data_IF_389796319072
#
_entry.id   IF_389796319072
#
_cell.length_a   1.000
_cell.length_b   1.000
_cell.length_c   1.000
_cell.angle_alpha   90.00
_cell.angle_beta   90.00
_cell.angle_gamma   90.00
#
_symmetry.space_group_name_H-M   'P 1'
#
loop_
_entity.id
_entity.type
_entity.pdbx_description
1 polymer ?
#
# COMPACT_ATOMS: atom_id res chain seq x y z
N UNK A 1 -55.84 -24.73 6.74
CA UNK A 1 -54.95 -24.63 7.38
C UNK A 1 -53.85 -24.24 6.05
N UNK A 2 -53.55 -25.31 5.48
CA UNK A 2 -52.56 -25.16 3.98
C UNK A 2 -52.80 -23.92 3.28
N UNK A 3 -54.05 -23.07 2.74
CA UNK A 3 -54.27 -22.09 2.25
C UNK A 3 -53.47 -20.49 3.17
N UNK A 4 -53.81 -20.97 3.89
CA UNK A 4 -53.39 -19.92 5.21
C UNK A 4 -51.60 -19.80 4.99
N UNK A 5 -51.30 -20.79 5.35
CA UNK A 5 -49.65 -21.34 5.38
C UNK A 5 -49.03 -20.22 3.99
N UNK A 6 -49.95 -20.98 2.61
CA UNK A 6 -49.50 -20.18 1.72
C UNK A 6 -49.83 -19.08 1.09
N UNK A 7 -50.51 -18.31 2.09
CA UNK A 7 -50.92 -16.65 2.30
C UNK A 7 -49.16 -16.26 2.95
N UNK A 8 -48.84 -16.67 3.90
CA UNK A 8 -48.15 -16.27 4.74
C UNK A 8 -46.83 -16.41 4.05
N UNK A 9 -46.50 -17.43 3.66
CA UNK A 9 -44.72 -18.16 3.19
C UNK A 9 -45.28 -17.69 1.94
N UNK A 10 -46.04 -17.93 0.88
CA UNK A 10 -45.60 -17.38 -0.58
C UNK A 10 -46.12 -16.37 -1.21
N UNK A 11 -47.16 -15.97 -0.14
CA UNK A 11 -47.95 -14.72 -0.68
C UNK A 11 -48.63 -15.37 -1.49
N UNK A 12 -49.62 -15.96 -1.11
CA UNK A 12 -50.30 -16.30 -2.91
C UNK A 12 -51.71 -16.82 -2.51
N UNK A 13 -52.71 -16.71 -2.84
CA UNK A 13 -53.95 -16.74 -2.69
C UNK A 13 -55.07 -17.52 -3.68
N UNK A 14 -54.73 -17.49 -4.69
CA UNK A 14 -55.06 -17.91 -5.66
C UNK A 14 -54.66 -19.51 -6.31
N UNK A 15 -55.46 -20.69 -5.49
CA UNK A 15 -55.09 -21.54 -5.08
C UNK A 15 -56.08 -22.73 -5.60
N UNK A 16 -56.01 -23.69 -6.30
CA UNK A 16 -56.60 -24.98 -6.64
C UNK A 16 -57.49 -25.53 -5.27
N UNK A 17 -59.25 -25.60 -5.66
CA UNK A 17 -60.17 -26.04 -4.86
C UNK A 17 -59.84 -27.45 -4.31
N UNK A 18 -59.73 -28.23 -5.25
CA UNK A 18 -59.35 -29.90 -4.81
C UNK A 18 -58.00 -30.00 -4.15
N UNK A 19 -58.19 -31.16 -3.55
CA UNK A 19 -56.90 -31.56 -2.84
C UNK A 19 -55.64 -31.82 -3.31
N UNK A 20 -56.13 -32.09 -4.49
CA UNK A 20 -54.70 -32.92 -5.42
C UNK A 20 -54.39 -31.54 -6.35
N UNK A 21 -54.98 -30.75 -6.58
CA UNK A 21 -54.47 -29.12 -7.12
C UNK A 21 -54.17 -28.85 -6.21
N UNK A 22 -54.20 -28.57 -5.04
CA UNK A 22 -53.83 -27.97 -3.69
C UNK A 22 -52.19 -28.51 -3.61
N UNK A 23 -52.01 -29.44 -3.27
CA UNK A 23 -50.80 -30.03 -3.37
C UNK A 23 -50.10 -29.83 -4.66
N UNK A 24 -50.65 -29.75 -6.15
CA UNK A 24 -49.23 -29.44 -7.08
C UNK A 24 -49.26 -27.93 -6.96
N UNK A 25 -49.99 -26.91 -6.39
CA UNK A 25 -49.85 -25.43 -6.52
C UNK A 25 -48.97 -25.05 -5.56
N UNK A 26 -49.19 -25.84 -4.36
CA UNK A 26 -47.72 -26.01 -3.66
C UNK A 26 -46.81 -26.37 -3.87
N UNK A 27 -46.88 -27.42 -4.14
CA UNK A 27 -45.10 -28.19 -4.80
C UNK A 27 -44.82 -26.96 -5.73
N UNK A 28 -45.48 -26.32 -6.76
CA UNK A 28 -44.90 -25.36 -8.30
C UNK A 28 -44.29 -24.14 -7.45
N UNK A 29 -44.71 -23.40 -6.26
CA UNK A 29 -44.12 -22.89 -5.27
C UNK A 29 -43.14 -22.83 -4.36
N UNK A 30 -42.77 -24.16 -3.97
CA UNK A 30 -41.68 -24.51 -3.31
C UNK A 30 -40.80 -24.66 -4.51
N UNK A 31 -40.63 -24.89 -5.80
CA UNK A 31 -39.94 -25.72 -7.03
C UNK A 31 -39.23 -23.97 -6.98
N UNK A 32 -40.27 -23.01 -7.16
CA UNK A 32 -39.79 -21.48 -7.98
C UNK A 32 -39.07 -21.33 -6.38
N UNK A 33 -39.25 -21.23 -5.30
CA UNK A 33 -38.48 -20.88 -3.84
C UNK A 33 -37.16 -21.33 -3.93
N UNK A 34 -36.98 -22.73 -4.32
CA UNK A 34 -35.91 -23.39 -4.74
C UNK A 34 -34.45 -22.71 -5.25
N UNK A 35 -35.37 -22.82 -6.62
CA UNK A 35 -34.68 -22.19 -7.76
C UNK A 35 -34.48 -20.59 -7.72
N UNK A 36 -34.90 -19.90 -6.43
CA UNK A 36 -34.57 -18.75 -6.39
C UNK A 36 -33.45 -18.52 -5.36
N UNK A 37 -33.55 -19.96 -4.29
CA UNK A 37 -32.75 -19.74 -3.08
C UNK A 37 -31.21 -20.17 -3.95
N UNK A 38 -31.56 -21.06 -4.82
CA UNK A 38 -30.22 -21.84 -5.51
C UNK A 38 -29.51 -20.63 -5.86
N UNK A 39 -30.17 -19.57 -6.86
CA UNK A 39 -29.93 -18.32 -7.71
C UNK A 39 -29.07 -17.35 -6.34
N UNK A 40 -29.61 -17.16 -5.49
CA UNK A 40 -28.94 -16.66 -4.71
C UNK A 40 -27.40 -17.09 -4.34
N UNK A 41 -27.32 -18.39 -3.89
CA UNK A 41 -26.23 -19.41 -3.49
C UNK A 41 -25.12 -19.14 -4.69
N UNK A 42 -25.58 -19.25 -5.67
CA UNK A 42 -25.13 -19.39 -7.29
C UNK A 42 -23.65 -17.93 -6.85
N UNK A 43 -24.45 -16.75 -6.30
CA UNK A 43 -23.71 -15.61 -6.50
C UNK A 43 -22.58 -15.22 -5.65
N UNK A 44 -22.42 -16.23 -4.74
CA UNK A 44 -21.67 -16.16 -3.76
C UNK A 44 -20.31 -16.55 -4.35
N UNK A 45 -20.17 -17.30 -5.10
CA UNK A 45 -19.05 -17.63 -6.29
C UNK A 45 -17.29 -17.73 -5.27
N UNK A 46 -17.95 -18.47 -4.13
CA UNK A 46 -16.58 -19.12 -3.16
C UNK A 46 -16.36 -17.49 -2.23
N UNK A 47 -16.88 -16.71 -2.28
CA UNK A 47 -16.94 -15.57 -1.41
C UNK A 47 -17.62 -15.83 0.45
N UNK A 48 -16.90 -15.56 1.37
CA UNK A 48 -17.19 -15.48 2.61
C UNK A 48 -18.29 -14.15 2.84
N UNK A 49 -19.63 -14.66 2.46
CA UNK A 49 -21.09 -13.46 2.51
C UNK A 49 -21.51 -14.02 3.64
N UNK A 50 -22.38 -13.16 4.25
CA UNK A 50 -23.67 -13.36 5.28
C UNK A 50 -24.85 -14.28 4.80
N UNK A 51 -25.42 -15.16 5.23
CA UNK A 51 -27.02 -15.89 4.65
C UNK A 51 -26.28 -16.86 4.49
N UNK A 52 -25.26 -17.58 4.25
CA UNK A 52 -25.11 -19.24 3.05
C UNK A 52 -25.87 -19.91 4.11
N UNK A 53 -25.76 -20.00 5.42
CA UNK A 53 -26.69 -21.09 6.40
C UNK A 53 -28.13 -20.58 6.33
N UNK A 54 -28.42 -19.44 6.06
CA UNK A 54 -29.94 -19.22 6.16
C UNK A 54 -30.66 -19.85 4.73
N UNK A 55 -29.65 -19.47 3.32
CA UNK A 55 -29.91 -20.08 2.38
C UNK A 55 -30.34 -21.65 2.01
N UNK A 56 -28.73 -22.59 3.09
CA UNK A 56 -29.03 -24.34 3.29
C UNK A 56 -29.83 -24.51 4.16
N UNK A 57 -30.65 -23.83 5.19
CA UNK A 57 -31.77 -24.35 6.10
C UNK A 57 -32.94 -24.27 5.30
N UNK A 58 -33.11 -22.85 4.20
CA UNK A 58 -34.57 -23.14 3.19
C UNK A 58 -34.38 -24.32 2.37
N UNK A 59 -33.61 -24.36 1.97
CA UNK A 59 -33.23 -25.53 0.73
C UNK A 59 -33.74 -27.19 1.81
N UNK A 60 -33.08 -26.82 2.74
CA UNK A 60 -33.49 -28.40 3.94
C UNK A 60 -35.19 -28.69 4.59
N UNK A 61 -35.37 -27.01 4.29
CA UNK A 61 -37.33 -27.11 4.62
C UNK A 61 -37.98 -27.14 3.79
N UNK A 62 -37.60 -27.13 2.13
CA UNK A 62 -38.61 -27.25 1.13
C UNK A 62 -38.19 -28.86 0.53
N UNK A 63 -36.74 -29.11 0.72
CA UNK A 63 -36.51 -30.69 0.32
C UNK A 63 -36.88 -31.64 1.05
N UNK A 64 -38.12 -31.78 2.17
CA UNK A 64 -38.93 -32.11 2.74
C UNK A 64 -40.32 -33.03 1.96
N UNK A 65 -40.25 -32.12 1.10
CA UNK A 65 -41.74 -31.88 0.44
C UNK A 65 -40.92 -32.97 -1.06
N UNK A 66 -41.04 -34.15 -0.87
CA UNK A 66 -40.85 -34.98 -2.06
C UNK A 66 -42.36 -35.12 -2.69
N UNK A 67 -41.45 -36.16 -3.74
CA UNK A 67 -42.71 -36.46 -4.71
C UNK A 67 -43.53 -37.96 -4.25
N UNK A 68 -43.06 -38.31 -3.13
CA UNK A 68 -43.55 -39.61 -2.40
C UNK A 68 -44.62 -39.51 -1.48
N UNK A 69 -44.59 -38.14 -1.10
CA UNK A 69 -45.82 -38.71 -0.04
C UNK A 69 -46.81 -38.07 -0.66
N UNK A 70 -48.01 -39.09 -0.06
CA UNK A 70 -49.51 -38.98 -0.16
C UNK A 70 -49.99 -37.87 0.21
N UNK A 71 -51.15 -36.30 0.27
CA UNK A 71 -51.39 -35.56 0.25
C UNK A 71 -51.72 -35.34 1.43
N UNK A 72 -52.33 -36.64 2.44
CA UNK A 72 -52.25 -36.29 3.82
C UNK A 72 -50.84 -35.71 4.35
N UNK A 73 -50.24 -36.74 4.39
CA UNK A 73 -48.77 -36.75 4.70
C UNK A 73 -47.71 -35.25 4.27
N UNK A 74 -48.45 -34.55 3.02
CA UNK A 74 -47.97 -33.62 3.10
C UNK A 74 -48.46 -32.45 3.32
N UNK A 75 -49.96 -32.64 3.84
CA UNK A 75 -50.63 -31.15 4.39
C UNK A 75 -50.24 -30.95 5.71
N UNK A 76 -50.13 -32.57 6.54
CA UNK A 76 -49.25 -32.81 7.92
C UNK A 76 -47.66 -31.95 8.13
N UNK A 77 -46.96 -32.08 7.22
CA UNK A 77 -45.60 -31.84 7.30
C UNK A 77 -45.86 -30.72 6.94
N UNK A 78 -46.14 -29.78 6.04
CA UNK A 78 -46.43 -28.35 6.05
C UNK A 78 -47.15 -27.30 6.78
N UNK A 79 -47.94 -28.10 7.97
CA UNK A 79 -48.50 -27.76 9.25
C UNK A 79 -46.93 -28.15 10.10
N UNK A 80 -46.61 -29.30 10.12
CA UNK A 80 -45.64 -29.21 11.52
C UNK A 80 -44.04 -28.50 10.72
N UNK A 81 -44.18 -27.59 9.83
CA UNK A 81 -43.05 -26.72 9.25
C UNK A 81 -43.51 -25.22 8.84
N UNK A 82 -44.71 -24.89 9.50
CA UNK A 82 -45.13 -23.56 9.42
C UNK A 82 -44.63 -22.75 9.88
N UNK A 83 -43.98 -22.58 11.19
CA UNK A 83 -43.36 -21.69 12.10
C UNK A 83 -42.00 -21.56 11.68
N UNK A 84 -41.15 -22.77 11.20
CA UNK A 84 -40.10 -22.54 10.86
C UNK A 84 -40.30 -21.77 9.07
N UNK A 85 -41.12 -22.39 8.41
CA UNK A 85 -41.18 -21.74 6.94
C UNK A 85 -41.10 -20.21 7.29
N UNK A 86 -41.95 -19.76 8.34
CA UNK A 86 -42.64 -18.20 8.42
C UNK A 86 -41.08 -17.37 8.43
N UNK A 87 -40.33 -18.27 10.06
CA UNK A 87 -39.15 -17.76 10.36
C UNK A 87 -38.52 -17.71 9.44
N UNK A 88 -38.58 -18.21 8.59
CA UNK A 88 -37.22 -18.29 7.51
C UNK A 88 -37.73 -17.04 6.57
N UNK A 89 -38.52 -16.96 6.18
CA UNK A 89 -39.47 -15.89 4.85
C UNK A 89 -39.34 -14.96 5.36
N UNK A 90 -39.34 -14.39 6.87
CA UNK A 90 -39.19 -13.15 7.22
C UNK A 90 -37.75 -12.99 7.57
N UNK A 91 -36.52 -13.79 7.62
CA UNK A 91 -35.02 -13.60 7.32
C UNK A 91 -34.47 -13.38 6.18
N UNK A 92 -34.84 -14.08 5.30
CA UNK A 92 -34.45 -14.09 3.84
C UNK A 92 -34.32 -12.85 2.87
N UNK A 93 -35.18 -11.84 3.24
CA UNK A 93 -35.15 -10.41 2.98
C UNK A 93 -34.17 -10.07 3.23
N UNK A 94 -33.14 -10.09 4.58
CA UNK A 94 -31.82 -9.89 4.99
C UNK A 94 -31.00 -10.02 3.05
N UNK A 95 -30.62 -11.21 3.07
CA UNK A 95 -30.18 -12.24 1.87
C UNK A 95 -30.54 -11.20 0.22
N UNK A 96 -32.14 -11.33 0.41
CA UNK A 96 -32.48 -10.20 -0.73
C UNK A 96 -32.00 -9.21 -0.72
N UNK A 97 -32.12 -8.81 0.22
CA UNK A 97 -31.43 -6.77 0.64
C UNK A 97 -29.86 -7.00 0.35
N UNK A 98 -29.38 -7.73 0.21
CA UNK A 98 -27.88 -7.81 0.54
C UNK A 98 -27.42 -8.15 -1.23
N UNK A 99 -28.06 -8.79 -1.70
CA UNK A 99 -27.49 -9.05 -3.39
C UNK A 99 -28.50 -8.24 -4.32
N UNK A 100 -29.93 -7.44 -4.05
CA UNK A 100 -30.51 -6.18 -4.39
C UNK A 100 -30.06 -5.06 -4.68
N UNK A 101 -29.22 -3.99 -3.17
CA UNK A 101 -29.32 -3.21 -3.01
C UNK A 101 -27.10 -2.57 -3.11
N UNK A 102 -26.78 -2.26 -2.78
CA UNK A 102 -25.72 -1.83 -2.54
C UNK A 102 -24.73 -2.15 -1.35
N UNK A 103 -25.12 -3.22 -0.74
CA UNK A 103 -24.76 -3.70 0.86
C UNK A 103 -23.73 -4.97 0.48
N UNK A 104 -23.58 -5.53 -0.79
CA UNK A 104 -22.76 -6.65 -1.21
C UNK A 104 -21.43 -5.55 -1.54
N UNK A 105 -21.60 -4.38 -2.03
CA UNK A 105 -20.81 -3.57 -2.54
C UNK A 105 -19.40 -3.05 -1.39
N UNK A 106 -21.12 -2.96 -1.21
CA UNK A 106 -20.09 -2.49 0.34
C UNK A 106 -19.63 -3.16 1.46
N UNK A 107 -20.14 -4.38 1.32
CA UNK A 107 -19.47 -5.61 2.17
C UNK A 107 -17.64 -5.71 1.56
N UNK A 108 -18.33 -6.09 0.20
CA UNK A 108 -16.74 -5.88 -0.99
C UNK A 108 -16.02 -4.96 -0.01
N UNK A 109 -16.09 -3.42 -0.05
CA UNK A 109 -15.25 -2.74 0.40
C UNK A 109 -14.37 -3.15 1.92
N UNK A 110 -15.50 -3.54 2.90
CA UNK A 110 -15.18 -3.76 3.91
C UNK A 110 -13.92 -5.07 4.03
N UNK A 111 -13.82 -5.96 3.02
CA UNK A 111 -13.27 -7.08 3.09
C UNK A 111 -11.66 -6.84 2.42
N UNK A 112 -12.04 -5.81 1.39
CA UNK A 112 -10.71 -4.96 0.48
C UNK A 112 -10.05 -4.72 1.83
N UNK A 113 -10.58 -3.82 2.20
CA UNK A 113 -9.94 -2.53 3.72
C UNK A 113 -9.35 -3.32 4.51
N UNK A 114 -9.81 -4.62 5.28
CA UNK A 114 -8.87 -5.56 5.69
C UNK A 114 -7.69 -6.41 5.42
N UNK A 115 -7.55 -6.69 4.10
CA UNK A 115 -6.55 -6.99 2.91
C UNK A 115 -5.51 -5.65 3.08
N UNK A 116 -6.10 -4.39 3.14
CA UNK A 116 -5.33 -3.68 3.00
C UNK A 116 -4.36 -3.29 4.44
N UNK A 117 -5.10 -3.20 5.50
CA UNK A 117 -5.18 -3.42 6.87
C UNK A 117 -3.77 -4.04 7.59
N UNK A 118 -4.00 -5.62 6.71
CA UNK A 118 -3.17 -6.46 7.36
C UNK A 118 -1.82 -6.59 6.46
N UNK A 119 -1.70 -6.53 5.04
CA UNK A 119 -1.01 -5.36 4.33
C UNK A 119 0.13 -4.45 5.04
N UNK A 120 -0.51 -4.01 5.34
CA UNK A 120 -0.08 -2.69 5.86
C UNK A 120 0.57 -2.77 7.22
N UNK A 121 -0.04 -3.41 8.06
CA UNK A 121 -0.08 -3.88 9.50
C UNK A 121 1.51 -3.36 9.94
N UNK A 122 2.38 -3.30 9.59
CA UNK A 122 3.80 -3.22 9.93
C UNK A 122 4.39 -1.85 10.76
N UNK A 123 3.24 -0.94 9.62
CA UNK A 123 3.33 0.71 9.40
C UNK A 123 2.14 1.14 10.89
N UNK A 124 0.71 0.48 10.49
CA UNK A 124 -0.12 0.99 11.14
C UNK A 124 -0.01 0.54 12.32
N UNK A 125 0.77 1.12 13.12
CA UNK A 125 0.66 0.99 14.88
C UNK A 125 0.04 2.00 16.25
N UNK A 126 -0.66 3.05 15.28
CA UNK A 126 -1.95 3.79 16.15
C UNK A 126 -2.82 3.25 16.97
N UNK A 127 -3.34 3.27 17.66
CA UNK A 127 -4.61 2.84 18.23
C UNK A 127 -6.02 3.02 17.80
N UNK A 128 -6.13 4.09 17.15
CA UNK A 128 -7.44 4.65 16.84
C UNK A 128 -7.62 3.55 15.42
N UNK A 129 -6.48 3.53 14.88
CA UNK A 129 -7.04 3.21 13.36
C UNK A 129 -7.12 1.42 13.86
N UNK A 130 -6.33 0.43 14.59
CA UNK A 130 -6.90 -0.60 15.09
C UNK A 130 -7.94 -1.10 15.73
N UNK A 131 -8.77 -0.02 16.48
CA UNK A 131 -9.64 -0.44 16.93
C UNK A 131 -11.06 -0.13 16.08
N UNK A 132 -10.46 1.07 15.00
CA UNK A 132 -11.76 0.82 13.95
C UNK A 132 -11.69 -0.54 12.44
N UNK A 133 -10.41 -0.84 12.83
CA UNK A 133 -10.38 -2.38 12.00
C UNK A 133 -10.84 -3.27 12.73
N UNK A 134 -10.65 -3.27 13.85
CA UNK A 134 -11.42 -4.29 14.98
C UNK A 134 -12.58 -4.12 14.68
N UNK A 135 -13.50 -2.82 14.91
CA UNK A 135 -14.45 -3.10 14.63
C UNK A 135 -15.51 -4.02 13.18
N UNK A 136 -14.42 -2.89 12.26
CA UNK A 136 -14.39 -3.72 10.73
C UNK A 136 -14.55 -5.02 10.41
N UNK A 137 -13.89 -5.85 11.50
CA UNK A 137 -13.54 -7.15 11.31
C UNK A 137 -14.68 -7.66 12.23
N UNK A 138 -15.31 -7.12 13.36
CA UNK A 138 -16.86 -7.83 13.89
C UNK A 138 -17.90 -7.58 12.95
N UNK A 139 -17.82 -7.02 12.08
CA UNK A 139 -18.99 -6.73 11.22
C UNK A 139 -18.92 -7.81 9.78
N UNK A 140 -18.06 -8.01 9.44
CA UNK A 140 -17.00 -9.16 8.37
C UNK A 140 -17.67 -10.49 9.03
N UNK A 141 -17.49 -10.82 10.32
CA UNK A 141 -17.39 -12.09 10.69
C UNK A 141 -18.82 -12.23 11.90
N UNK A 142 -19.56 -10.88 11.49
CA UNK A 142 -21.13 -11.31 12.34
C UNK A 142 -22.03 -12.08 11.25
N UNK A 143 -22.71 -12.97 11.71
CA UNK A 143 -23.75 -14.02 11.01
C UNK A 143 -24.94 -12.91 10.39
N UNK A 144 -25.14 -12.27 11.10
CA UNK A 144 -26.13 -11.21 10.60
C UNK A 144 -25.95 -9.88 10.76
N UNK A 145 -24.99 -8.94 9.33
CA UNK A 145 -23.97 -7.59 9.54
C UNK A 145 -25.67 -7.19 9.00
N UNK A 146 -26.55 -7.26 8.45
CA UNK A 146 -26.98 -6.26 7.60
C UNK A 146 -27.18 -5.07 8.22
N UNK A 147 -27.61 -4.73 9.07
CA UNK A 147 -27.77 -3.44 9.91
C UNK A 147 -26.62 -2.38 10.03
N UNK A 148 -25.70 -3.38 10.39
CA UNK A 148 -24.18 -2.45 10.32
C UNK A 148 -23.02 -2.66 9.25
N UNK A 149 -23.87 -2.72 7.38
CA UNK A 149 -23.47 -2.76 6.67
C UNK A 149 -22.53 -1.26 6.46
N UNK A 150 -23.93 -0.17 6.84
CA UNK A 150 -23.94 0.84 6.71
C UNK A 150 -22.54 1.81 6.99
N UNK A 151 -22.27 0.96 8.46
CA UNK A 151 -21.08 1.71 8.73
C UNK A 151 -19.76 1.46 7.95
N UNK A 152 -19.66 0.23 7.59
CA UNK A 152 -18.44 0.10 6.34
C UNK A 152 -17.72 1.28 6.23
N UNK A 153 -18.25 1.73 5.33
CA UNK A 153 -17.63 3.17 4.92
C UNK A 153 -17.01 4.36 5.48
N UNK A 154 -17.09 4.36 6.36
CA UNK A 154 -16.74 5.20 7.42
C UNK A 154 -15.35 4.51 7.91
N UNK A 155 -15.21 3.29 8.69
CA UNK A 155 -14.12 2.71 8.64
C UNK A 155 -13.44 2.32 7.93
N UNK A 156 -13.74 2.43 6.52
CA UNK A 156 -12.76 2.09 5.28
C UNK A 156 -12.25 3.94 5.09
N UNK A 157 -12.54 4.82 5.44
CA UNK A 157 -12.27 6.20 5.28
C UNK A 157 -11.35 6.22 5.97
N UNK A 158 -11.49 5.70 7.31
CA UNK A 158 -10.28 6.17 8.39
C UNK A 158 -9.02 5.31 8.14
N UNK A 159 -9.38 4.03 7.77
CA UNK A 159 -7.97 3.47 7.20
C UNK A 159 -7.16 4.17 6.48
N UNK A 160 -8.02 4.62 5.10
CA UNK A 160 -7.52 5.30 4.11
C UNK A 160 -6.85 6.81 3.94
N UNK A 161 -7.62 6.80 4.93
CA UNK A 161 -6.78 8.17 5.64
C UNK A 161 -5.27 7.92 6.44
N UNK A 162 -5.36 7.06 6.94
CA UNK A 162 -4.12 6.81 7.94
C UNK A 162 -3.33 6.23 7.33
N UNK A 163 -3.47 5.47 6.17
CA UNK A 163 -2.52 5.01 5.16
C UNK A 163 -1.87 6.55 4.45
N UNK A 164 -2.52 7.39 3.99
CA UNK A 164 -2.35 8.01 3.14
C UNK A 164 -1.56 9.31 3.67
N UNK A 165 -1.74 9.45 5.62
CA UNK A 165 -0.80 9.99 6.43
C UNK A 165 0.62 9.13 6.24
N UNK A 166 0.75 8.40 6.74
CA UNK A 166 1.67 7.58 6.67
C UNK A 166 2.71 7.30 5.34
N UNK A 167 2.12 7.13 4.09
CA UNK A 167 2.48 7.25 2.56
C UNK A 167 3.10 8.65 2.54
N UNK A 168 2.75 9.80 2.79
CA UNK A 168 3.31 11.32 2.84
C UNK A 168 4.55 10.81 3.83
N UNK A 169 4.53 10.81 5.45
CA UNK A 169 5.23 10.83 5.77
C UNK A 169 6.56 10.44 5.67
N UNK A 170 6.50 9.27 4.95
CA UNK A 170 7.67 7.67 4.61
C UNK A 170 8.21 8.75 3.43
N UNK A 171 7.32 9.00 2.19
CA UNK A 171 7.86 9.75 0.89
C UNK A 171 8.54 11.12 1.54
N UNK A 172 8.24 12.11 2.38
CA UNK A 172 9.25 13.14 3.01
C UNK A 172 10.75 12.81 3.53
N UNK A 173 10.44 11.72 4.53
CA UNK A 173 11.66 11.09 4.79
C UNK A 173 12.66 10.57 3.97
N UNK A 174 11.86 9.91 2.53
CA UNK A 174 12.92 9.55 1.29
C UNK A 174 13.41 10.64 0.88
N UNK A 175 12.61 11.51 0.36
CA UNK A 175 12.96 13.00 -0.20
C UNK A 175 14.30 13.66 0.46
N UNK A 176 14.19 13.23 1.85
CA UNK A 176 15.58 14.22 3.24
C UNK A 176 16.50 13.08 2.62
N UNK A 177 16.32 11.73 2.83
CA UNK A 177 17.44 10.98 2.64
C UNK A 177 18.00 11.49 0.96
N UNK A 178 17.41 11.16 0.12
CA UNK A 178 17.44 11.47 -1.08
C UNK A 178 18.41 12.33 -1.61
N UNK A 179 17.94 13.29 -1.02
CA UNK A 179 18.55 14.85 -1.16
C UNK A 179 19.82 14.62 -0.44
N UNK A 180 20.08 14.05 1.05
CA UNK A 180 21.71 14.09 1.65
C UNK A 180 22.23 13.23 0.88
N UNK A 181 21.45 12.09 0.16
CA UNK A 181 22.37 10.90 -0.86
C UNK A 181 23.01 11.64 -2.04
N UNK A 182 22.32 12.31 -2.51
CA UNK A 182 22.42 13.31 -4.28
C UNK A 182 23.81 14.10 -3.44
N UNK A 183 23.08 15.28 -2.29
CA UNK A 183 24.29 16.43 -1.98
C UNK A 183 25.66 15.85 -1.98
N UNK A 184 25.64 14.29 -1.29
CA UNK A 184 27.21 14.00 -0.67
C UNK A 184 27.81 13.52 -1.93
N UNK A 185 27.04 12.32 -3.12
CA UNK A 185 27.71 12.35 -4.09
C UNK A 185 27.88 12.94 -5.28
N UNK A 186 26.97 14.23 -5.44
CA UNK A 186 26.95 15.65 -6.29
C UNK A 186 28.88 16.10 -6.00
N UNK A 187 28.92 16.31 -4.81
CA UNK A 187 30.50 16.93 -4.34
C UNK A 187 31.46 15.79 -4.72
N UNK A 188 31.57 14.67 -4.04
CA UNK A 188 32.36 13.94 -5.09
C UNK A 188 32.61 13.65 -6.54
N UNK A 189 31.34 13.76 -7.23
CA UNK A 189 31.32 13.73 -8.41
C UNK A 189 31.93 15.03 -9.30
N UNK A 190 32.11 15.63 -8.43
CA UNK A 190 32.74 17.18 -8.85
C UNK A 190 34.30 17.54 -8.68
N UNK A 191 34.82 15.76 -8.27
CA UNK A 191 36.45 16.15 -8.17
C UNK A 191 37.19 15.68 -9.31
N UNK A 192 38.22 16.12 -9.54
CA UNK A 192 39.61 15.63 -10.88
C UNK A 192 40.02 14.31 -10.79
N UNK A 193 39.17 14.34 -12.28
CA UNK A 193 39.72 12.37 -12.43
C UNK A 193 38.44 12.16 -12.37
N UNK A 194 37.34 11.91 -12.20
CA UNK A 194 35.84 11.78 -12.34
C UNK A 194 35.38 12.11 -14.20
N UNK A 195 34.92 10.98 -14.78
CA UNK A 195 34.79 11.07 -15.68
C UNK A 195 33.13 11.97 -16.17
N UNK A 196 32.91 12.37 -17.26
CA UNK A 196 31.24 13.09 -17.35
C UNK A 196 30.21 11.93 -17.13
N UNK A 197 30.63 11.05 -17.52
CA UNK A 197 29.40 9.90 -17.84
C UNK A 197 29.01 10.05 -16.55
N UNK A 198 30.50 8.78 -15.16
CA UNK A 198 29.78 9.34 -14.05
C UNK A 198 28.75 10.50 -13.36
N UNK A 199 29.44 11.72 -13.37
CA UNK A 199 28.58 12.80 -13.42
C UNK A 199 27.27 12.77 -13.56
N UNK A 200 26.96 12.16 -14.59
CA UNK A 200 25.12 12.32 -15.63
C UNK A 200 24.73 10.99 -14.96
N UNK A 201 24.97 10.07 -15.07
CA UNK A 201 24.47 8.56 -14.32
C UNK A 201 24.14 9.21 -12.74
N UNK A 202 24.68 9.98 -12.02
CA UNK A 202 24.64 10.19 -10.50
C UNK A 202 23.09 11.24 -10.80
N UNK A 203 23.53 12.36 -11.40
CA UNK A 203 22.05 13.37 -11.84
C UNK A 203 21.05 12.55 -12.28
N UNK A 204 20.97 11.53 -13.48
CA UNK A 204 20.04 10.77 -13.54
C UNK A 204 19.01 10.00 -12.85
N UNK A 205 19.72 9.52 -11.94
CA UNK A 205 19.51 8.36 -10.92
C UNK A 205 19.10 8.68 -10.09
N UNK A 206 19.46 10.00 -9.67
CA UNK A 206 18.45 10.90 -8.65
C UNK A 206 17.41 11.65 -8.89
N UNK A 207 16.72 12.03 -10.51
CA UNK A 207 15.79 12.36 -10.44
C UNK A 207 15.05 11.72 -11.08
N UNK A 208 15.62 10.48 -11.44
CA UNK A 208 14.44 9.52 -11.98
C UNK A 208 13.93 8.87 -10.36
N UNK A 209 14.49 8.59 -9.40
CA UNK A 209 14.38 8.10 -8.25
C UNK A 209 13.65 9.11 -7.69
N UNK A 210 13.63 10.47 -7.43
CA UNK A 210 12.76 11.70 -7.50
C UNK A 210 11.25 11.89 -7.80
N UNK A 211 11.76 11.67 -8.96
CA UNK A 211 10.12 11.23 -9.96
C UNK A 211 9.32 9.84 -9.80
N UNK A 212 10.02 8.84 -9.57
CA UNK A 212 9.13 7.91 -9.35
C UNK A 212 8.54 7.85 -7.49
N UNK A 213 9.23 8.30 -6.59
CA UNK A 213 9.09 8.37 -4.79
C UNK A 213 8.11 9.15 -4.86
N UNK A 214 7.46 10.52 -6.00
CA UNK A 214 6.41 11.56 -6.19
C UNK A 214 5.10 10.93 -6.63
N UNK A 215 5.03 9.81 -7.14
CA UNK A 215 4.14 8.79 -7.59
C UNK A 215 3.93 7.39 -6.80
N UNK A 216 4.46 6.94 -6.26
CA UNK A 216 4.40 6.39 -5.58
C UNK A 216 2.99 5.90 -4.48
N UNK A 217 2.33 4.66 -4.60
CA UNK A 217 0.95 4.90 -3.48
C UNK A 217 1.38 3.82 -2.49
N UNK A 218 1.97 3.16 -2.39
CA UNK A 218 2.49 1.87 -1.32
C UNK A 218 3.86 2.43 -0.54
N UNK A 219 3.28 2.05 0.56
CA UNK A 219 4.18 2.26 2.20
C UNK A 219 5.84 2.09 1.53
N UNK A 220 5.75 0.66 1.54
CA UNK A 220 6.99 -0.06 1.61
C UNK A 220 7.87 0.28 0.42
N UNK A 221 7.38 0.96 -1.17
CA UNK A 221 8.07 1.06 -1.85
C UNK A 221 8.90 2.87 -1.43
N UNK A 222 7.71 3.37 -1.15
CA UNK A 222 8.45 4.35 -0.63
C UNK A 222 9.39 4.53 0.53
N UNK A 223 9.19 3.86 1.32
CA UNK A 223 10.58 3.60 2.77
C UNK A 223 11.44 2.56 2.17
N UNK A 224 11.53 1.82 1.57
CA UNK A 224 12.49 0.68 0.37
C UNK A 224 13.43 2.31 -0.17
N UNK A 225 12.72 3.30 -0.96
CA UNK A 225 13.60 3.95 -1.43
C UNK A 225 15.19 4.52 -0.67
N UNK A 226 14.82 4.67 0.55
CA UNK A 226 15.82 4.99 1.45
C UNK A 226 17.38 4.00 1.43
N UNK A 227 16.92 2.74 1.36
CA UNK A 227 17.63 1.83 1.00
C UNK A 227 18.31 1.50 -0.17
N UNK A 228 17.43 1.68 -1.62
CA UNK A 228 17.77 2.00 -2.23
C UNK A 228 18.96 2.99 -3.06
N UNK A 229 18.39 4.23 -2.47
CA UNK A 229 19.72 5.07 -2.54
C UNK A 229 21.04 5.13 -1.76
N UNK A 230 20.74 4.27 -0.21
CA UNK A 230 22.48 4.28 0.42
C UNK A 230 22.91 3.06 -0.47
N UNK A 231 22.59 2.35 -1.36
CA UNK A 231 23.27 1.11 -1.83
C UNK A 231 24.07 1.73 -2.77
N UNK A 232 22.96 2.75 -3.58
CA UNK A 232 23.05 3.65 -4.84
C UNK A 232 24.73 4.37 -4.70
N UNK A 233 24.36 5.24 -3.57
CA UNK A 233 25.37 5.89 -3.34
C UNK A 233 26.67 5.00 -2.57
N UNK A 234 26.60 4.22 -1.94
CA UNK A 234 27.95 3.35 -1.41
C UNK A 234 28.80 2.43 -2.99
N UNK A 235 27.71 1.92 -3.83
CA UNK A 235 28.39 1.61 -4.81
C UNK A 235 28.62 3.19 -5.78
N UNK A 236 28.46 3.87 -6.03
CA UNK A 236 28.76 5.01 -7.04
C UNK A 236 30.04 5.95 -6.46
N UNK A 237 30.42 5.59 -5.19
CA UNK A 237 31.20 6.35 -4.48
C UNK A 237 32.12 5.40 -4.46
N UNK A 238 32.47 4.00 -4.23
CA UNK A 238 33.57 3.29 -4.57
C UNK A 238 33.95 3.33 -6.41
N UNK A 239 32.90 3.39 -7.46
CA UNK A 239 33.48 3.92 -8.61
C UNK A 239 34.13 5.10 -8.71
N UNK A 240 33.62 6.16 -8.26
CA UNK A 240 34.54 7.32 -8.21
C UNK A 240 35.63 7.27 -7.56
N UNK A 241 35.85 6.65 -6.54
CA UNK A 241 37.65 6.82 -5.82
C UNK A 241 38.28 5.83 -6.63
N UNK A 242 37.77 4.94 -7.53
CA UNK A 242 38.42 4.22 -8.14
C UNK A 242 38.65 4.83 -9.37
N UNK A 243 38.06 5.54 -10.42
CA UNK A 243 38.84 6.68 -11.12
C UNK A 243 39.33 7.84 -11.02
N UNK A 244 39.33 8.24 -9.26
CA UNK A 244 40.13 9.34 -9.04
C UNK A 244 41.83 8.93 -9.18
N UNK A 245 41.86 7.66 -8.32
CA UNK A 245 43.06 6.61 -8.22
C UNK A 245 43.40 6.44 -9.46
N UNK A 246 42.86 6.07 -10.56
CA UNK A 246 43.07 5.99 -12.01
C UNK A 246 43.72 6.82 -12.71
N UNK A 247 43.09 8.14 -12.95
CA UNK A 247 43.63 9.06 -12.85
C UNK A 247 45.21 9.81 -12.57
N UNK A 248 45.31 10.15 -11.24
CA UNK A 248 46.13 9.99 -10.33
C UNK A 248 47.25 9.12 -11.28
N UNK A 249 46.96 7.84 -11.07
CA UNK A 249 48.41 7.02 -11.45
C UNK A 249 48.67 7.40 -12.99
N UNK A 250 47.79 7.72 -13.78
CA UNK A 250 47.74 8.27 -15.15
C UNK A 250 48.85 9.65 -15.03
N UNK A 251 48.26 10.94 -14.27
CA UNK A 251 49.04 11.62 -14.39
C UNK A 251 50.52 11.50 -13.64
N UNK A 252 50.84 10.67 -12.57
CA UNK A 252 51.92 10.21 -12.16
C UNK A 252 53.17 9.27 -12.93
N UNK A 253 52.40 9.25 -14.01
CA UNK A 253 52.97 8.15 -14.98
C UNK A 253 53.24 8.77 -16.29
N UNK A 254 52.53 10.07 -16.61
CA UNK A 254 52.77 11.18 -17.53
C UNK A 254 53.82 11.80 -17.06
N UNK A 255 54.04 12.63 -15.83
CA UNK A 255 54.85 13.10 -14.94
C UNK A 255 56.40 12.22 -15.18
N UNK A 256 56.48 10.30 -14.79
CA UNK A 256 57.86 10.39 -14.72
C UNK A 256 58.16 10.26 -16.66
N UNK A 257 57.49 9.89 -17.25
CA UNK A 257 57.65 9.82 -18.88
C UNK A 257 58.16 11.17 -18.99
N UNK A 258 57.71 12.69 -18.99
CA UNK A 258 58.37 14.09 -19.29
C UNK A 258 59.19 14.32 -18.27
N UNK A 259 60.00 13.65 -17.35
CA UNK A 259 61.17 13.97 -16.37
C UNK A 259 62.05 13.49 -16.96
N UNK A 260 62.22 12.61 -18.31
CA UNK A 260 63.03 11.88 -19.04
C UNK A 260 63.64 12.32 -20.18
N UNK A 261 62.87 13.51 -20.93
CA UNK A 261 62.75 14.13 -22.25
C UNK A 261 63.53 15.24 -22.59
N UNK A 262 64.36 15.52 -23.28
CA UNK A 262 64.96 16.97 -23.35
C UNK A 262 63.59 18.14 -23.77
N UNK A 263 64.26 19.28 -23.28
CA UNK A 263 63.66 20.40 -23.38
C UNK A 263 63.10 20.55 -24.37
N UNK A 264 62.33 20.91 -25.18
CA UNK A 264 61.20 22.07 -26.30
C UNK A 264 60.34 23.11 -25.97
N UNK A 265 60.49 24.14 -25.25
CA UNK A 265 59.54 24.86 -24.85
C UNK A 265 58.29 25.24 -25.97
N UNK A 266 57.48 25.22 -26.14
CA UNK A 266 56.24 25.81 -26.08
C UNK A 266 55.62 26.23 -24.83
N UNK A 267 54.98 27.51 -24.43
CA UNK A 267 53.89 27.63 -23.67
C UNK A 267 53.00 27.57 -24.11
N UNK A 268 51.87 26.53 -23.80
CA UNK A 268 50.42 26.89 -23.61
C UNK A 268 50.37 26.70 -21.98
N UNK A 269 49.48 27.70 -22.13
CA UNK A 269 48.98 28.46 -20.75
C UNK A 269 47.72 27.98 -20.52
N UNK A 270 47.71 27.17 -20.23
CA UNK A 270 46.30 26.58 -19.55
C UNK A 270 46.47 27.34 -18.39
N UNK A 271 44.86 27.72 -17.67
CA UNK A 271 44.88 28.88 -16.50
C UNK A 271 44.72 27.54 -15.40
N UNK A 272 45.67 27.51 -14.95
CA UNK A 272 46.39 26.27 -13.75
C UNK A 272 45.35 27.23 -12.63
N UNK A 273 44.47 26.73 -12.40
CA UNK A 273 43.41 26.89 -10.88
C UNK A 273 44.18 26.72 -9.51
N UNK A 274 44.42 28.08 -9.20
CA UNK A 274 45.61 27.70 -7.97
C UNK A 274 45.03 27.19 -7.06
N UNK A 275 45.37 25.87 -6.50
CA UNK A 275 45.29 24.95 -5.31
C UNK A 275 45.61 25.82 -4.12
N UNK A 276 44.66 25.74 -3.10
CA UNK A 276 45.48 26.18 -1.52
C UNK A 276 44.91 25.34 -0.82
N UNK A 277 45.94 24.65 -0.16
CA UNK A 277 45.77 23.41 0.27
C UNK A 277 45.87 23.72 2.24
N UNK A 278 44.67 23.44 2.64
CA UNK A 278 44.05 23.68 3.97
C UNK A 278 44.08 22.70 5.08
N UNK A 279 43.91 22.77 6.14
CA UNK A 279 43.32 21.69 7.11
C UNK A 279 42.47 22.21 7.65
N UNK A 280 41.20 21.14 8.16
CA UNK A 280 39.89 21.60 8.32
C UNK A 280 40.37 22.32 9.89
N UNK A 281 41.25 22.40 11.15
CA UNK A 281 41.78 22.31 12.20
C UNK A 281 42.20 23.56 12.00
N UNK A 282 42.75 23.97 11.09
CA UNK A 282 43.56 25.61 10.41
C UNK A 282 42.35 26.63 10.03
N UNK A 283 40.91 26.10 9.83
CA UNK A 283 39.95 27.08 9.48
C UNK A 283 39.10 27.01 10.99
N UNK A 284 38.59 26.53 11.63
CA UNK A 284 37.75 25.96 12.33
C UNK A 284 38.21 25.17 13.93
N UNK A 285 38.92 25.82 14.80
CA UNK A 285 39.32 24.69 15.66
C UNK A 285 38.50 24.66 16.85
N UNK A 286 38.12 23.29 16.47
CA UNK A 286 36.94 22.87 17.91
C UNK A 286 36.88 21.73 18.26
N UNK A 287 37.48 21.43 19.42
CA UNK A 287 37.62 20.20 20.02
C UNK A 287 36.46 19.37 20.04
N UNK A 288 35.16 20.07 20.76
CA UNK A 288 33.38 19.08 20.94
C UNK A 288 32.24 20.28 20.63
N UNK A 289 31.40 19.75 20.36
CA UNK A 289 30.69 20.36 20.16
C UNK A 289 29.33 19.34 20.83
N UNK A 290 28.57 20.20 22.04
CA UNK A 290 27.57 19.75 22.96
C UNK A 290 26.09 19.69 22.39
N UNK A 291 25.49 21.02 21.87
CA UNK A 291 24.37 21.18 20.99
C UNK A 291 24.04 21.55 19.89
N UNK A 292 23.13 21.89 19.52
CA UNK A 292 22.66 21.48 17.68
C UNK A 292 23.17 22.79 17.47
N UNK A 293 22.77 24.28 18.66
CA UNK A 293 23.21 25.23 18.16
C UNK A 293 25.35 25.60 17.71
N UNK A 294 25.69 24.74 18.69
CA UNK A 294 26.99 24.63 18.52
C UNK A 294 27.49 23.99 17.10
N UNK A 295 26.87 23.35 16.80
CA UNK A 295 27.03 22.41 15.07
C UNK A 295 26.55 23.50 13.87
N UNK A 296 25.89 24.27 14.60
CA UNK A 296 25.23 25.40 13.61
C UNK A 296 26.16 26.64 13.21
N UNK A 297 26.66 26.92 14.49
CA UNK A 297 28.05 27.92 14.38
C UNK A 297 29.03 27.73 13.77
N UNK A 298 29.31 26.31 14.13
CA UNK A 298 30.63 25.64 13.47
C UNK A 298 30.76 25.48 12.78
N UNK A 299 29.52 24.89 11.43
CA UNK A 299 29.50 24.92 10.05
C UNK A 299 29.09 26.17 9.54
N UNK A 300 28.39 27.12 10.14
CA UNK A 300 28.43 28.55 9.24
C UNK A 300 29.35 29.12 9.07
N UNK A 301 30.45 29.00 10.48
CA UNK A 301 31.76 29.61 10.22
C UNK A 301 32.54 29.14 9.67
N UNK A 302 32.71 27.58 9.49
CA UNK A 302 33.22 26.99 8.33
C UNK A 302 32.91 26.98 6.93
N UNK A 303 31.85 27.51 6.65
CA UNK A 303 31.19 27.48 5.16
C UNK A 303 31.49 28.99 5.16
N UNK A 304 31.77 30.34 5.44
CA UNK A 304 32.25 31.34 5.14
C UNK A 304 33.39 31.38 5.21
N UNK A 305 34.52 30.34 5.72
CA UNK A 305 36.06 30.94 5.40
C UNK A 305 36.07 30.01 4.63
N UNK A 306 35.57 28.85 3.47
CA UNK A 306 35.56 27.88 2.46
C UNK A 306 35.18 28.58 1.56
N UNK A 307 33.79 29.15 1.41
CA UNK A 307 33.28 30.46 0.56
C UNK A 307 34.13 31.54 0.07
N UNK A 308 35.04 31.93 1.41
CA UNK A 308 35.65 33.03 1.17
C UNK A 308 37.30 32.56 -0.01
N UNK A 309 37.75 31.34 0.09
CA UNK A 309 38.66 30.91 -0.65
C UNK A 309 38.20 30.71 -1.94
N UNK A 310 37.04 30.21 -2.18
CA UNK A 310 36.55 29.57 -3.44
C UNK A 310 36.40 31.15 -4.02
N UNK A 311 36.30 31.99 -3.28
CA UNK A 311 35.72 33.45 -4.14
C UNK A 311 36.79 33.83 -4.47
N UNK A 312 38.21 33.81 -3.97
CA UNK A 312 39.88 34.12 -4.19
C UNK A 312 39.95 33.68 -5.51
N UNK A 313 39.02 33.12 -6.28
CA UNK A 313 39.20 31.90 -7.52
C UNK A 313 39.75 30.62 -7.01
N UNK A 314 40.19 30.38 -5.99
CA UNK A 314 41.18 29.20 -5.17
C UNK A 314 40.25 28.30 -5.43
N UNK A 315 41.02 26.59 -5.73
CA UNK A 315 39.90 25.53 -5.36
C UNK A 315 40.79 25.06 -4.05
N UNK A 316 40.09 24.47 -3.31
CA UNK A 316 40.44 23.96 -1.82
C UNK A 316 40.88 22.66 -2.11
N UNK A 317 42.56 22.67 -1.19
CA UNK A 317 42.37 20.85 -1.19
C UNK A 317 42.75 20.63 -0.02
N UNK A 318 41.94 19.69 0.59
CA UNK A 318 42.04 19.21 1.78
C UNK A 318 43.15 18.49 2.11
N UNK A 319 43.80 18.92 3.64
CA UNK A 319 45.25 17.94 4.00
C UNK A 319 45.12 17.61 5.59
N UNK A 320 45.73 16.53 5.78
CA UNK A 320 45.60 16.03 7.33
C UNK A 320 46.69 17.12 8.23
#
# INVERSE_FOLDING_TARGET
>A
NARQICRDIFNKTDLADDEDGLVKDIRDLIDKKIAEVNSYRARYEGRKYPGMSLLDKGLEYFEQFDNKLDNASFFKKLTDLEDDLADWEEDIVYVESFFGTNQKAIFDQGLEALSKYEENKTYLVGKEVAEEMEKLQSIIQDPIPYKKIKDIPELVHALDKEIKLILNEKKANAFEKLKLDYDELSILAKQYGVSNETKQQVDDYYDRIKGNLETFTDIFKADATISQSASYKERVAREIRREIAEWQRKKEEEAKRNAGGKVVETPVTEPVVQKQSVKLKELVDVTTLSTEEDVDRYINTLSHKLKQIIKSNKQIEFIE
#
